data_IF_604824204661
#
_entry.id   IF_604824204661
#
_cell.length_a   1.000
_cell.length_b   1.000
_cell.length_c   1.000
_cell.angle_alpha   90.00
_cell.angle_beta   90.00
_cell.angle_gamma   90.00
#
_symmetry.space_group_name_H-M   'P 1'
#
loop_
_entity.id
_entity.type
_entity.pdbx_description
1 polymer ?
#
# COMPACT_ATOMS: atom_id res chain seq x y z
N UNK A 1 -0.94 9.19 -59.22
CA UNK A 1 -2.44 9.06 -58.43
C UNK A 1 -2.22 8.26 -57.22
N UNK A 2 -3.09 9.17 -55.93
CA UNK A 2 -2.85 9.11 -54.70
C UNK A 2 -4.33 7.84 -54.92
N UNK A 3 -4.08 6.87 -54.01
CA UNK A 3 -5.21 6.24 -54.09
C UNK A 3 -5.16 6.10 -52.81
N UNK A 4 -6.30 7.04 -52.13
CA UNK A 4 -7.14 7.28 -50.84
C UNK A 4 -7.58 5.95 -50.27
N UNK A 5 -7.14 5.75 -49.08
CA UNK A 5 -8.22 4.44 -48.42
C UNK A 5 -10.10 5.06 -48.79
N UNK A 6 -10.52 3.67 -48.45
CA UNK A 6 -11.81 4.07 -48.92
C UNK A 6 -12.41 3.62 -47.39
N UNK A 7 -14.17 3.76 -47.28
CA UNK A 7 -14.92 4.38 -46.36
C UNK A 7 -15.23 2.67 -45.70
N UNK A 8 -15.15 1.98 -46.57
CA UNK A 8 -15.71 0.68 -46.41
C UNK A 8 -14.01 -0.39 -45.53
N UNK A 9 -13.12 0.26 -45.93
CA UNK A 9 -11.83 -0.45 -45.32
C UNK A 9 -12.17 0.28 -44.09
N UNK A 10 -11.82 1.62 -43.70
CA UNK A 10 -12.28 2.41 -42.62
C UNK A 10 -13.02 1.58 -41.22
N UNK A 11 -14.28 1.53 -41.98
CA UNK A 11 -15.08 0.50 -41.52
C UNK A 11 -14.74 -0.32 -40.97
N UNK A 12 -13.85 -1.54 -41.40
CA UNK A 12 -13.51 -2.62 -41.00
C UNK A 12 -12.38 -2.55 -40.01
N UNK A 13 -11.66 -1.70 -40.05
CA UNK A 13 -10.86 -1.22 -38.88
C UNK A 13 -11.23 -0.81 -37.90
N UNK A 14 -12.51 0.14 -37.86
CA UNK A 14 -13.08 0.43 -36.49
C UNK A 14 -14.03 -0.88 -35.94
N UNK A 15 -14.26 -1.49 -36.33
CA UNK A 15 -14.98 -2.51 -35.84
C UNK A 15 -14.45 -3.77 -35.61
N UNK A 16 -12.83 -4.20 -35.93
CA UNK A 16 -11.82 -4.97 -35.32
C UNK A 16 -11.19 -4.29 -34.00
N UNK A 17 -10.92 -2.70 -34.13
CA UNK A 17 -10.81 -2.11 -32.66
C UNK A 17 -11.89 -2.07 -31.71
N UNK A 18 -13.07 -2.11 -31.85
CA UNK A 18 -13.96 -2.74 -30.92
C UNK A 18 -14.39 -3.33 -30.29
N UNK A 19 -14.13 -4.63 -31.02
CA UNK A 19 -13.59 -5.69 -30.58
C UNK A 19 -12.77 -6.40 -29.82
N UNK A 20 -11.57 -5.82 -30.18
CA UNK A 20 -10.48 -5.48 -29.06
C UNK A 20 -10.51 -4.63 -27.75
N UNK A 21 -10.88 -3.79 -27.98
CA UNK A 21 -11.12 -3.08 -27.01
C UNK A 21 -12.14 -3.19 -26.01
N UNK A 22 -13.22 -4.05 -26.28
CA UNK A 22 -14.39 -4.56 -25.32
C UNK A 22 -13.35 -5.41 -24.48
N UNK A 23 -12.68 -6.49 -25.10
CA UNK A 23 -12.23 -7.44 -24.40
C UNK A 23 -10.72 -6.94 -23.45
N UNK A 24 -10.58 -6.00 -23.87
CA UNK A 24 -8.68 -5.41 -23.15
C UNK A 24 -9.39 -4.00 -21.88
N UNK A 25 -10.64 -3.50 -22.19
CA UNK A 25 -10.69 -2.61 -21.01
C UNK A 25 -11.13 -3.35 -19.83
N UNK A 26 -11.91 -4.07 -19.37
CA UNK A 26 -12.00 -5.19 -18.15
C UNK A 26 -10.69 -5.71 -17.91
N UNK A 27 -10.00 -6.51 -18.76
CA UNK A 27 -8.68 -6.94 -18.27
C UNK A 27 -7.85 -5.87 -17.55
N UNK A 28 -7.71 -5.09 -18.15
CA UNK A 28 -6.63 -3.46 -17.77
C UNK A 28 -7.53 -3.25 -16.03
N UNK A 29 -8.42 -3.00 -16.34
CA UNK A 29 -9.31 -2.57 -15.07
C UNK A 29 -8.61 -3.70 -13.99
N UNK A 30 -8.81 -4.87 -14.43
CA UNK A 30 -8.57 -6.04 -13.04
C UNK A 30 -7.04 -6.08 -12.49
N UNK A 31 -6.27 -5.98 -13.63
CA UNK A 31 -4.79 -5.73 -13.92
C UNK A 31 -4.42 -4.42 -12.57
N UNK A 32 -4.74 -3.30 -13.08
CA UNK A 32 -5.01 -2.08 -12.13
C UNK A 32 -5.48 -2.42 -10.61
N UNK A 33 -6.41 -2.92 -10.57
CA UNK A 33 -6.82 -3.59 -9.45
C UNK A 33 -6.30 -4.33 -8.19
N UNK A 34 -5.61 -5.43 -8.99
CA UNK A 34 -4.96 -6.28 -8.58
C UNK A 34 -3.27 -5.52 -8.06
N UNK A 35 -3.03 -4.36 -8.84
CA UNK A 35 -1.24 -4.18 -8.28
C UNK A 35 -2.17 -2.92 -7.61
N UNK A 36 -2.89 -2.19 -7.70
CA UNK A 36 -2.88 -1.08 -6.48
C UNK A 36 -3.19 -1.96 -5.13
N UNK A 37 -3.90 -2.93 -5.20
CA UNK A 37 -3.86 -4.34 -3.98
C UNK A 37 -2.57 -4.36 -3.20
N UNK A 38 -1.36 -4.54 -4.22
CA UNK A 38 -0.41 -5.36 -4.02
C UNK A 38 0.49 -4.17 -3.33
N UNK A 39 0.34 -2.79 -4.19
CA UNK A 39 0.88 -1.22 -3.65
C UNK A 39 0.74 -1.19 -2.12
N UNK A 40 -0.53 -1.20 -1.87
CA UNK A 40 -0.69 -1.52 -0.36
C UNK A 40 -0.28 -1.92 0.35
N UNK A 41 -0.66 -3.29 -0.05
CA UNK A 41 -0.09 -4.15 0.60
C UNK A 41 1.56 -4.38 0.89
N UNK A 42 2.76 -3.86 -0.12
CA UNK A 42 3.95 -3.42 0.06
C UNK A 42 4.02 -1.65 1.17
N UNK A 43 2.85 -1.57 1.03
CA UNK A 43 3.28 -0.14 1.67
C UNK A 43 3.05 -0.09 3.58
N UNK A 44 1.83 -1.57 3.74
CA UNK A 44 1.61 -1.51 5.41
C UNK A 44 2.97 -2.47 5.66
N UNK A 45 3.60 -3.18 4.88
CA UNK A 45 4.71 -4.13 5.11
C UNK A 45 6.08 -3.26 4.93
N UNK A 46 5.92 -2.07 4.55
CA UNK A 46 7.20 -0.74 4.74
C UNK A 46 6.52 -0.36 6.10
N UNK A 47 5.46 0.06 6.07
CA UNK A 47 5.26 0.94 8.01
C UNK A 47 5.98 0.00 8.86
N UNK A 48 5.63 -1.86 8.72
CA UNK A 48 6.01 -2.80 9.92
C UNK A 48 7.36 -2.59 10.11
N UNK A 49 8.26 -2.80 8.70
CA UNK A 49 9.73 -2.31 8.21
C UNK A 49 9.96 -1.00 9.46
N UNK A 50 9.63 -0.47 9.02
CA UNK A 50 10.01 1.21 9.89
C UNK A 50 10.06 1.17 11.43
N UNK A 51 8.76 0.60 11.62
CA UNK A 51 8.51 0.39 13.34
C UNK A 51 9.22 -1.20 13.70
N UNK A 52 9.62 -1.77 12.51
CA UNK A 52 11.00 -2.73 13.51
C UNK A 52 12.13 -2.14 13.50
N UNK A 53 12.64 -1.34 12.54
CA UNK A 53 13.67 -0.48 12.53
C UNK A 53 14.06 0.74 13.56
N UNK A 54 12.93 1.19 14.23
CA UNK A 54 12.78 1.98 15.30
C UNK A 54 13.12 0.87 16.43
N UNK A 55 12.45 -0.20 16.69
CA UNK A 55 12.62 -0.74 17.63
C UNK A 55 14.14 -1.61 17.76
N UNK A 56 14.20 -1.77 16.97
CA UNK A 56 16.06 -2.49 17.09
C UNK A 56 17.26 -0.99 17.25
N UNK A 57 16.62 0.17 17.34
CA UNK A 57 17.36 0.77 17.08
C UNK A 57 17.13 1.68 19.01
N UNK A 58 15.94 1.21 19.41
CA UNK A 58 15.39 1.41 20.87
C UNK A 58 15.10 0.41 21.34
N UNK A 59 16.26 -0.47 21.65
CA UNK A 59 15.50 -1.96 22.05
C UNK A 59 15.21 -1.83 23.73
N UNK A 60 15.89 -1.07 24.05
CA UNK A 60 15.72 -1.19 25.83
C UNK A 60 13.85 -0.30 25.96
N UNK A 61 14.46 0.72 25.28
CA UNK A 61 13.02 1.75 25.31
C UNK A 61 11.72 1.00 25.40
N UNK A 62 11.77 0.63 23.77
CA UNK A 62 11.37 -0.62 23.21
C UNK A 62 10.70 -1.36 24.17
N UNK A 63 11.51 -2.32 24.78
CA UNK A 63 11.37 -3.57 25.79
C UNK A 63 10.32 -3.30 26.91
N UNK A 64 10.76 -1.58 27.57
CA UNK A 64 10.53 -1.23 28.44
C UNK A 64 8.90 -0.49 28.54
N UNK A 65 8.76 -0.03 26.78
CA UNK A 65 7.20 0.58 27.01
C UNK A 65 6.38 -0.40 26.53
N UNK A 66 7.18 -1.92 25.90
CA UNK A 66 5.99 -3.04 25.82
C UNK A 66 5.70 -3.50 27.00
N UNK A 67 6.42 -3.46 28.28
CA UNK A 67 6.46 -3.77 29.54
C UNK A 67 5.39 -3.40 30.31
N UNK A 68 5.91 -1.43 30.60
CA UNK A 68 4.72 -1.11 31.24
C UNK A 68 3.47 -1.04 30.55
N UNK A 69 2.93 -0.66 29.05
CA UNK A 69 1.73 -0.98 28.71
C UNK A 69 1.37 -1.93 28.63
N UNK A 70 1.67 -3.22 29.26
CA UNK A 70 0.63 -4.23 29.65
C UNK A 70 1.08 -5.35 28.41
N UNK A 71 2.24 -5.08 27.43
CA UNK A 71 2.85 -6.70 26.44
C UNK A 71 2.65 -5.92 25.04
N UNK A 72 2.13 -4.76 24.74
CA UNK A 72 2.11 -3.99 24.03
C UNK A 72 2.38 -2.45 23.72
N UNK A 73 3.09 -2.22 22.52
CA UNK A 73 2.91 -0.96 22.07
C UNK A 73 2.96 -0.43 21.01
N UNK A 74 2.19 0.64 21.04
CA UNK A 74 1.73 1.06 20.01
C UNK A 74 2.69 2.15 18.85
N UNK A 75 3.03 2.38 17.89
CA UNK A 75 3.86 3.37 17.41
C UNK A 75 3.28 4.20 15.98
N UNK A 76 2.55 5.56 16.35
CA UNK A 76 2.18 5.80 15.16
C UNK A 76 3.01 6.73 13.95
N UNK A 77 2.24 6.49 12.47
CA UNK A 77 3.09 6.75 11.51
C UNK A 77 3.95 8.34 10.97
N UNK A 78 3.18 8.95 12.35
CA UNK A 78 3.60 10.44 12.48
C UNK A 78 4.95 10.48 13.32
N UNK A 79 4.98 9.39 14.31
CA UNK A 79 6.21 9.34 15.28
C UNK A 79 7.19 8.89 14.71
N UNK A 80 7.02 7.48 13.67
CA UNK A 80 8.16 7.14 12.46
C UNK A 80 9.03 8.48 11.68
N UNK A 81 7.78 8.94 11.25
CA UNK A 81 8.51 10.20 10.28
C UNK A 81 9.22 11.04 10.85
N UNK A 82 8.88 11.57 11.96
CA UNK A 82 9.79 12.25 13.07
C UNK A 82 11.24 12.10 13.44
N UNK A 83 11.10 10.25 13.56
CA UNK A 83 12.12 9.97 13.90
C UNK A 83 13.35 9.21 12.84
N UNK A 84 12.37 9.96 11.69
CA UNK A 84 13.35 9.72 10.29
C UNK A 84 13.26 8.22 9.85
N UNK A 85 12.61 7.17 10.29
CA UNK A 85 11.79 6.02 9.78
C UNK A 85 11.09 5.53 8.61
N UNK A 86 10.47 6.66 8.59
CA UNK A 86 9.17 6.77 7.47
C UNK A 86 9.59 8.41 6.81
N UNK A 87 9.58 8.04 5.32
CA UNK A 87 9.40 9.64 4.79
C UNK A 87 8.30 10.59 5.45
N UNK A 88 8.85 11.83 5.25
CA UNK A 88 8.07 12.87 5.48
C UNK A 88 7.21 12.98 4.85
N UNK A 89 5.71 13.64 5.26
CA UNK A 89 4.52 13.89 4.54
C UNK A 89 3.21 12.99 4.43
N UNK A 90 2.13 13.10 3.40
CA UNK A 90 1.22 12.36 3.19
C UNK A 90 1.58 11.17 2.62
N UNK A 91 1.05 10.48 2.78
CA UNK A 91 1.23 8.73 2.08
C UNK A 91 -0.41 8.71 1.63
N UNK A 92 -0.13 8.26 0.27
CA UNK A 92 -1.20 8.03 -0.74
C UNK A 92 -1.72 6.10 -0.29
N UNK A 93 -3.38 5.87 -0.56
CA UNK A 93 -3.57 4.40 -0.26
C UNK A 93 -4.14 4.31 -1.93
N UNK A 94 -3.25 3.29 -2.80
CA UNK A 94 -3.15 3.31 -3.69
C UNK A 94 -4.73 2.73 -4.32
N UNK A 95 -5.48 2.18 -3.27
CA UNK A 95 -6.62 1.41 -3.19
C UNK A 95 -7.69 2.31 -3.35
N UNK A 96 -7.90 3.55 -2.90
CA UNK A 96 -8.89 4.62 -2.29
C UNK A 96 -8.84 5.71 -2.81
N UNK A 97 -7.58 6.43 -2.92
CA UNK A 97 -7.14 7.49 -3.06
C UNK A 97 -6.81 8.34 -2.17
N UNK A 98 -7.33 7.32 -0.89
CA UNK A 98 -7.12 8.79 0.38
C UNK A 98 -5.94 7.97 1.32
N UNK A 99 -5.52 9.74 1.59
CA UNK A 99 -4.56 9.69 2.46
C UNK A 99 -4.27 8.32 3.75
N UNK A 100 -3.47 7.80 4.20
CA UNK A 100 -3.67 7.03 5.30
C UNK A 100 -3.47 7.82 6.60
N UNK A 101 -4.19 7.26 8.12
CA UNK A 101 -4.35 8.32 8.73
C UNK A 101 -2.96 8.16 9.54
N UNK A 102 -1.99 9.37 9.93
CA UNK A 102 -0.60 9.03 10.30
C UNK A 102 -1.00 9.24 11.93
N UNK A 103 -1.98 9.10 12.67
CA UNK A 103 -2.18 8.56 13.56
C UNK A 103 -2.32 7.07 13.58
N UNK A 104 -2.78 6.66 12.82
CA UNK A 104 -2.67 5.01 13.08
C UNK A 104 -1.24 4.71 13.10
N UNK A 105 -1.05 3.62 13.97
CA UNK A 105 0.01 3.21 13.85
C UNK A 105 0.49 1.10 13.97
N UNK A 106 1.89 1.34 14.60
CA UNK A 106 2.54 0.00 14.26
C UNK A 106 2.25 -0.68 15.32
N UNK A 107 1.41 -1.87 15.96
CA UNK A 107 1.14 -2.28 17.07
C UNK A 107 2.84 -3.66 17.21
N UNK A 108 3.81 -3.28 18.18
CA UNK A 108 4.67 -4.04 18.41
C UNK A 108 4.54 -4.96 19.85
N UNK A 109 4.42 -6.06 19.82
CA UNK A 109 4.47 -7.07 20.79
C UNK A 109 5.22 -7.86 20.76
N UNK A 110 6.03 -7.77 22.24
CA UNK A 110 6.91 -9.29 22.51
C UNK A 110 5.90 -10.47 22.97
N UNK A 111 6.55 -11.86 22.52
CA UNK A 111 6.14 -13.29 22.83
C UNK A 111 7.41 -14.14 22.60
N UNK A 112 8.17 -14.42 23.59
CA UNK A 112 8.55 -15.37 23.61
C UNK A 112 10.31 -15.22 23.02
N UNK A 113 10.14 -13.97 23.62
CA UNK A 113 11.77 -13.16 23.24
C UNK A 113 12.29 -12.82 21.30
N UNK A 114 10.58 -13.13 20.83
CA UNK A 114 10.34 -12.73 19.39
C UNK A 114 9.41 -11.06 19.35
N UNK A 115 9.23 -10.73 18.48
CA UNK A 115 8.85 -9.43 18.44
C UNK A 115 8.10 -9.34 16.85
N UNK A 116 6.83 -9.23 17.21
CA UNK A 116 5.62 -8.86 15.92
C UNK A 116 5.36 -7.56 16.09
N UNK A 117 5.06 -7.32 14.85
CA UNK A 117 4.91 -6.24 14.25
C UNK A 117 3.28 -5.73 13.35
N UNK A 118 2.38 -5.37 13.69
CA UNK A 118 1.61 -5.60 12.92
C UNK A 118 0.70 -4.43 12.68
N UNK A 119 0.00 -3.61 11.87
CA UNK A 119 -0.41 -2.26 11.41
C UNK A 119 -1.84 -2.39 12.02
N UNK A 120 -2.61 -1.08 12.41
CA UNK A 120 -3.60 -0.90 13.38
C UNK A 120 -4.37 -0.67 12.60
N UNK A 121 -4.77 -1.52 11.26
CA UNK A 121 -5.78 -0.85 10.61
C UNK A 121 -5.91 -2.62 9.33
N UNK A 122 -6.04 -3.58 9.95
CA UNK A 122 -6.06 -4.81 9.00
C UNK A 122 -6.84 -4.39 7.24
N UNK A 123 -7.58 -3.74 7.80
CA UNK A 123 -8.50 -3.63 6.35
C UNK A 123 -8.19 -2.65 5.54
N UNK A 124 -7.32 -1.95 5.82
CA UNK A 124 -6.49 -0.60 5.41
C UNK A 124 -6.07 -1.28 3.45
N UNK A 125 -5.64 -2.43 3.23
CA UNK A 125 -5.74 -2.80 1.99
C UNK A 125 -6.64 -3.22 0.98
N UNK A 126 -7.95 -3.61 2.17
CA UNK A 126 -9.25 -4.14 1.37
C UNK A 126 -10.16 -3.11 0.87
N UNK A 127 -10.84 -3.77 -0.77
CA UNK A 127 -12.06 -3.07 -1.20
C UNK A 127 -13.01 -4.00 -0.93
#
# INVERSE_FOLDING_TARGET
MKKGFTLVELLGVIVILGIIGMITVPLVQRTIIENNQKLCEDQVTSFERAARNYANKNVYQTETLITNSGGTYNITLSELQEEGFLQDGDIENPLTGENFNLNTGVNIKESNNQFSYEYDDPNACTN
#
